data_IF_002241536556
#
_entry.id   IF_002241536556
#
_cell.length_a   1.000
_cell.length_b   1.000
_cell.length_c   1.000
_cell.angle_alpha   90.00
_cell.angle_beta   90.00
_cell.angle_gamma   90.00
#
_symmetry.space_group_name_H-M   'P 1'
#
loop_
_entity.id
_entity.type
_entity.pdbx_description
1 polymer ?
#
# COMPACT_ATOMS: atom_id res chain seq x y z
N UNK A 1 -1.36 16.08 -13.17
CA UNK A 1 -1.33 16.35 -14.47
C UNK A 1 -2.02 15.03 -15.21
N UNK A 2 -0.57 14.33 -15.12
CA UNK A 2 -0.71 13.05 -15.93
C UNK A 2 -1.68 11.92 -15.58
N UNK A 3 -1.58 12.07 -14.45
CA UNK A 3 -2.66 10.83 -14.06
C UNK A 3 -4.39 10.59 -14.16
N UNK A 4 -4.78 12.73 -13.61
CA UNK A 4 -6.03 13.35 -13.84
C UNK A 4 -6.05 12.97 -15.91
N UNK A 5 -5.15 13.43 -16.64
CA UNK A 5 -5.66 13.01 -18.11
C UNK A 5 -5.51 11.64 -18.30
N UNK A 6 -5.03 10.76 -17.74
CA UNK A 6 -4.96 9.32 -18.01
C UNK A 6 -6.66 8.69 -17.68
N UNK A 7 -6.84 9.09 -16.57
CA UNK A 7 -8.22 8.46 -15.92
C UNK A 7 -9.47 9.30 -16.36
N UNK A 8 -9.07 10.50 -16.99
CA UNK A 8 -9.79 11.42 -17.54
C UNK A 8 -10.25 10.55 -19.02
N UNK A 9 -9.50 9.68 -19.31
CA UNK A 9 -9.86 9.21 -20.41
C UNK A 9 -10.47 7.98 -20.06
N UNK A 10 -11.70 7.70 -19.90
CA UNK A 10 -13.16 6.57 -19.72
C UNK A 10 -12.59 5.48 -20.16
N UNK A 11 -12.87 5.99 -22.44
CA UNK A 11 -12.63 4.76 -23.19
C UNK A 11 -11.71 4.33 -22.78
N UNK A 12 -10.21 4.84 -23.04
CA UNK A 12 -9.07 4.24 -22.79
C UNK A 12 -8.98 3.28 -21.64
N UNK A 13 -9.14 3.38 -20.47
CA UNK A 13 -9.11 3.03 -19.04
C UNK A 13 -9.76 1.97 -19.25
N UNK A 14 -11.35 1.60 -19.88
CA UNK A 14 -11.75 0.43 -20.29
C UNK A 14 -11.15 -0.55 -20.96
N UNK A 15 -10.62 -0.26 -21.82
CA UNK A 15 -10.51 -0.70 -22.85
C UNK A 15 -8.55 -1.55 -22.62
N UNK A 16 -8.24 -1.11 -21.72
CA UNK A 16 -6.77 -1.44 -20.70
C UNK A 16 -7.68 -2.91 -19.95
N UNK A 17 -8.61 -2.36 -19.14
CA UNK A 17 -8.83 -3.63 -18.49
C UNK A 17 -9.68 -4.82 -19.07
N UNK A 18 -10.03 -4.61 -20.11
CA UNK A 18 -10.78 -5.69 -21.46
C UNK A 18 -9.52 -6.20 -21.46
N UNK A 19 -8.56 -5.28 -22.22
CA UNK A 19 -7.39 -6.57 -22.56
C UNK A 19 -6.59 -7.15 -21.27
N UNK A 20 -6.73 -6.85 -20.36
CA UNK A 20 -6.33 -7.42 -19.16
C UNK A 20 -7.48 -8.70 -18.51
N UNK A 21 -8.31 -9.08 -19.64
CA UNK A 21 -9.66 -9.53 -18.94
C UNK A 21 -10.33 -9.26 -17.73
N UNK A 22 -10.42 -8.03 -17.84
CA UNK A 22 -11.76 -7.63 -16.38
C UNK A 22 -12.90 -7.18 -17.40
N UNK A 23 -14.24 -7.78 -16.96
CA UNK A 23 -15.29 -7.55 -17.74
C UNK A 23 -15.90 -5.99 -17.22
N UNK A 24 -16.03 -5.51 -18.44
CA UNK A 24 -16.14 -3.43 -17.98
C UNK A 24 -17.64 -3.67 -17.06
N UNK A 25 -18.68 -4.35 -17.15
CA UNK A 25 -19.53 -4.42 -16.38
C UNK A 25 -19.51 -4.75 -14.87
N UNK A 26 -18.63 -5.24 -14.58
CA UNK A 26 -18.14 -6.13 -13.18
C UNK A 26 -17.56 -4.71 -12.36
N UNK A 27 -17.10 -4.03 -12.77
CA UNK A 27 -16.14 -2.50 -12.21
C UNK A 27 -16.45 -1.01 -12.73
N UNK A 28 -16.10 -0.22 -11.47
CA UNK A 28 -16.17 1.13 -11.62
C UNK A 28 -14.93 1.75 -10.98
N UNK A 29 -14.25 2.35 -12.31
CA UNK A 29 -12.93 3.39 -11.48
C UNK A 29 -13.81 4.94 -11.10
N UNK A 30 -12.93 5.49 -10.25
CA UNK A 30 -13.14 6.49 -9.72
C UNK A 30 -12.04 7.49 -9.29
N UNK A 31 -11.42 8.20 -10.18
CA UNK A 31 -10.81 9.12 -10.07
C UNK A 31 -10.89 10.48 -9.13
N UNK A 32 -10.16 10.50 -8.20
CA UNK A 32 -9.86 11.66 -7.28
C UNK A 32 -8.89 12.22 -6.69
N UNK A 33 -8.69 13.65 -7.89
CA UNK A 33 -7.93 14.55 -7.87
C UNK A 33 -7.60 15.34 -6.48
N UNK A 34 -6.52 14.90 -5.82
CA UNK A 34 -6.90 15.57 -4.34
C UNK A 34 -5.06 15.16 -3.19
N UNK A 35 -4.99 15.69 -2.30
CA UNK A 35 -4.40 14.95 -1.55
C UNK A 35 -4.71 14.02 -0.59
N UNK A 36 -3.85 12.84 -0.75
CA UNK A 36 -4.31 12.40 0.28
C UNK A 36 -3.98 12.38 1.76
N UNK A 37 -3.36 12.89 2.29
CA UNK A 37 -3.41 13.68 3.80
C UNK A 37 -4.66 14.91 3.64
N UNK A 38 -5.04 15.10 3.06
CA UNK A 38 -6.66 15.56 2.98
C UNK A 38 -7.75 14.69 3.26
N UNK A 39 -9.37 15.45 3.88
CA UNK A 39 -10.41 14.67 3.78
C UNK A 39 -10.82 14.26 2.06
N UNK A 40 -10.89 13.16 1.79
CA UNK A 40 -10.79 12.96 0.37
C UNK A 40 -12.65 12.60 0.21
N UNK A 41 -13.59 13.08 0.95
CA UNK A 41 -15.06 12.29 1.01
C UNK A 41 -15.07 11.41 0.91
N UNK A 42 -14.90 10.15 1.31
CA UNK A 42 -15.02 8.68 1.04
C UNK A 42 -15.69 8.32 2.52
N UNK A 43 -16.25 7.53 2.45
CA UNK A 43 -16.64 6.66 3.64
C UNK A 43 -15.73 6.05 4.53
N UNK A 44 -15.83 6.33 5.83
CA UNK A 44 -14.66 5.47 6.98
C UNK A 44 -14.85 3.61 6.55
N UNK A 45 -14.36 3.13 6.65
CA UNK A 45 -14.32 1.26 6.18
C UNK A 45 -14.78 1.11 4.99
N UNK A 46 -14.92 1.96 3.81
CA UNK A 46 -15.54 1.11 2.51
C UNK A 46 -14.78 0.56 1.82
N UNK A 47 -13.48 0.38 2.01
CA UNK A 47 -12.61 -0.40 1.50
C UNK A 47 -11.83 -1.45 1.50
N UNK A 48 -11.88 -2.78 1.24
CA UNK A 48 -11.66 -3.94 1.32
C UNK A 48 -10.03 -3.74 1.38
N UNK A 49 -9.28 -2.92 0.62
CA UNK A 49 -7.75 -3.12 -0.13
C UNK A 49 -7.67 -1.70 -0.04
N UNK A 50 -6.08 -1.33 0.42
CA UNK A 50 -5.40 -0.34 0.37
C UNK A 50 -4.66 -0.30 -0.19
N UNK A 51 -3.74 0.33 -1.66
CA UNK A 51 -2.65 0.03 -2.19
C UNK A 51 -1.81 1.45 -2.12
N UNK A 52 -0.54 0.82 -1.19
CA UNK A 52 0.00 2.21 -1.55
C UNK A 52 1.62 1.86 -1.91
N UNK A 53 1.38 1.88 -3.41
CA UNK A 53 2.77 1.20 -4.06
C UNK A 53 3.58 2.69 -4.47
N UNK A 54 5.15 3.17 -3.97
CA UNK A 54 6.07 3.69 -4.80
C UNK A 54 5.03 5.49 -4.19
N UNK A 55 4.11 5.54 -3.22
CA UNK A 55 3.34 6.28 -2.74
C UNK A 55 4.21 6.85 -1.47
N UNK A 56 3.66 7.98 -0.85
CA UNK A 56 4.07 8.60 0.49
C UNK A 56 3.65 7.68 1.62
N UNK A 57 3.33 8.70 2.72
CA UNK A 57 2.87 8.10 4.06
C UNK A 57 1.11 7.73 3.46
N UNK A 58 0.94 6.60 3.05
CA UNK A 58 -0.70 6.43 2.72
C UNK A 58 -1.15 5.82 4.49
N UNK A 59 -0.51 5.04 4.25
CA UNK A 59 -0.88 3.98 6.08
C UNK A 59 -1.52 4.74 6.65
N UNK A 60 -1.36 6.32 6.97
CA UNK A 60 -1.77 6.98 7.88
C UNK A 60 -3.09 7.65 7.74
N UNK A 61 -3.26 8.25 7.02
CA UNK A 61 -3.85 9.08 6.54
C UNK A 61 -5.31 8.42 5.92
N UNK A 62 -4.95 7.73 5.42
CA UNK A 62 -6.04 6.59 4.54
C UNK A 62 -6.14 4.86 4.79
N UNK A 63 -6.12 5.53 6.32
CA UNK A 63 -5.98 4.26 7.04
C UNK A 63 -7.82 4.10 7.72
N UNK A 64 -8.35 5.12 7.82
CA UNK A 64 -9.82 4.84 7.75
C UNK A 64 -11.03 4.79 6.79
N UNK A 65 -9.92 4.53 6.03
CA UNK A 65 -10.83 4.16 4.69
C UNK A 65 -10.82 2.86 4.56
N UNK A 66 -10.00 1.99 4.95
CA UNK A 66 -9.80 0.73 5.02
C UNK A 66 -10.76 -0.27 6.32
N UNK A 67 -11.74 -0.74 6.00
CA UNK A 67 -12.11 -1.93 6.61
C UNK A 67 -11.64 -2.40 7.67
N UNK A 68 -12.11 -2.25 8.57
CA UNK A 68 -11.62 -3.70 10.10
C UNK A 68 -11.60 -4.60 9.21
N UNK A 69 -10.07 -5.83 9.40
CA UNK A 69 -9.83 -6.91 8.99
C UNK A 69 -9.50 -6.55 7.15
N UNK A 70 -9.78 -5.51 6.84
CA UNK A 70 -8.88 -4.93 5.48
C UNK A 70 -7.62 -4.92 5.43
N UNK A 71 -7.04 -5.09 4.17
CA UNK A 71 -5.60 -5.03 3.82
C UNK A 71 -5.21 -4.13 2.82
N UNK A 72 -3.71 -3.54 3.69
CA UNK A 72 -2.91 -2.44 3.43
C UNK A 72 -2.03 -3.59 2.86
N UNK A 73 -1.66 -3.33 1.26
CA UNK A 73 -0.55 -3.65 0.36
C UNK A 73 0.53 -2.70 0.06
N UNK A 74 1.30 -2.44 0.37
CA UNK A 74 2.52 -1.67 0.41
C UNK A 74 3.74 -1.91 0.23
N UNK A 75 4.63 -1.01 -0.42
CA UNK A 75 5.88 -1.26 -1.42
C UNK A 75 7.25 -1.04 -0.07
N UNK A 76 8.27 -1.63 -0.13
CA UNK A 76 9.15 -1.61 0.58
C UNK A 76 9.98 0.34 0.33
N UNK A 77 9.58 0.99 -0.69
CA UNK A 77 9.92 2.18 -0.91
C UNK A 77 9.40 2.98 0.10
N UNK A 78 10.10 4.46 0.37
CA UNK A 78 9.03 5.67 0.52
C UNK A 78 8.64 5.33 2.28
N UNK A 79 9.16 4.74 3.02
CA UNK A 79 8.70 4.54 4.17
C UNK A 79 7.61 4.00 5.17
N UNK A 80 5.92 3.69 3.91
CA UNK A 80 5.19 3.87 4.65
C UNK A 80 5.22 2.12 4.73
N UNK A 81 5.92 0.90 4.24
CA UNK A 81 5.70 -0.02 4.99
C UNK A 81 6.53 -0.04 6.99
N UNK A 82 7.36 0.69 6.99
CA UNK A 82 7.84 0.79 8.33
C UNK A 82 6.95 1.76 9.07
N UNK A 83 5.96 2.77 8.66
CA UNK A 83 4.88 3.61 9.16
C UNK A 83 4.32 2.18 9.48
N UNK A 84 3.54 1.75 8.85
CA UNK A 84 2.51 0.57 9.13
C UNK A 84 3.00 -0.22 10.19
N UNK A 85 4.52 -0.79 10.01
CA UNK A 85 4.82 -1.68 11.28
C UNK A 85 4.63 -1.08 12.60
N UNK A 86 5.20 0.48 13.03
CA UNK A 86 5.20 1.13 14.07
C UNK A 86 3.72 1.42 14.47
N UNK A 87 2.38 0.94 13.26
CA UNK A 87 1.00 1.71 13.90
C UNK A 87 0.83 0.31 14.73
N UNK A 88 0.31 0.55 15.79
CA UNK A 88 -0.43 -0.97 16.56
C UNK A 88 -1.60 -1.13 15.97
N UNK A 89 -2.22 -0.20 14.84
CA UNK A 89 -3.55 -0.78 14.05
C UNK A 89 -3.69 -1.54 13.17
N UNK A 90 -2.07 -1.71 12.65
CA UNK A 90 -1.74 -2.96 11.64
C UNK A 90 -0.96 -3.85 12.37
N UNK A 91 -1.62 -5.29 12.13
CA UNK A 91 -0.47 -6.33 11.84
C UNK A 91 -0.02 -7.02 10.82
N UNK A 92 0.99 -7.09 10.73
CA UNK A 92 2.03 -7.55 9.44
C UNK A 92 1.22 -9.37 9.32
N UNK A 93 0.51 -9.25 8.14
CA UNK A 93 -0.15 -10.70 8.29
C UNK A 93 0.01 -11.68 6.87
N UNK A 94 1.20 -10.53 6.06
CA UNK A 94 1.46 -11.71 5.55
C UNK A 94 3.28 -10.75 4.05
N UNK A 95 4.04 -11.22 3.46
CA UNK A 95 4.93 -10.86 2.69
C UNK A 95 4.71 -11.43 0.94
N UNK A 96 4.85 -10.61 -0.42
CA UNK A 96 4.57 -10.49 -1.47
C UNK A 96 6.30 -10.33 -1.72
N UNK A 97 6.45 -12.07 -2.13
CA UNK A 97 7.80 -11.92 -3.09
C UNK A 97 7.96 -11.99 -4.77
N UNK A 98 8.90 -11.74 -5.54
CA UNK A 98 8.79 -11.65 -7.14
C UNK A 98 10.38 -11.91 -7.05
N UNK A 99 9.90 -13.29 -8.16
CA UNK A 99 11.44 -14.10 -8.59
C UNK A 99 10.92 -14.61 -9.92
N UNK A 100 12.09 -13.86 -11.12
CA UNK A 100 11.58 -13.91 -12.60
C UNK A 100 9.99 -13.86 -12.94
N UNK A 101 9.45 -12.78 -12.61
CA UNK A 101 8.07 -12.52 -13.19
C UNK A 101 7.37 -13.45 -12.33
N UNK A 102 7.13 -13.97 -11.42
CA UNK A 102 6.13 -14.82 -10.41
C UNK A 102 6.02 -14.10 -9.16
N UNK A 103 4.92 -14.10 -8.84
CA UNK A 103 4.61 -13.71 -7.36
C UNK A 103 3.91 -14.44 -6.22
N UNK A 104 4.82 -14.29 -5.06
CA UNK A 104 4.54 -15.53 -4.22
C UNK A 104 4.00 -14.99 -3.03
N UNK A 105 2.71 -15.62 -1.89
CA UNK A 105 2.53 -14.71 -0.74
C UNK A 105 3.12 -15.80 0.14
N UNK A 106 3.63 -15.09 1.33
CA UNK A 106 3.97 -16.04 2.41
C UNK A 106 3.51 -15.20 3.73
N UNK A 107 3.31 -16.13 4.55
CA UNK A 107 2.73 -15.50 6.27
C UNK A 107 3.68 -16.23 6.99
N UNK A 108 5.40 -17.04 6.58
CA UNK A 108 6.16 -17.34 7.24
C UNK A 108 7.58 -16.56 7.95
N UNK A 109 7.94 -16.55 9.24
CA UNK A 109 8.70 -15.98 9.42
C UNK A 109 8.49 -14.33 9.65
N UNK A 110 7.66 -13.74 9.53
CA UNK A 110 7.50 -12.12 8.85
C UNK A 110 8.17 -11.41 9.84
N UNK A 111 8.38 -11.92 10.91
CA UNK A 111 9.33 -10.67 11.80
C UNK A 111 11.04 -10.53 11.31
N UNK A 112 11.45 -11.45 10.19
CA UNK A 112 12.45 -11.66 9.88
C UNK A 112 12.73 -10.12 8.57
N UNK A 113 11.80 -10.08 8.12
CA UNK A 113 11.22 -9.04 7.54
C UNK A 113 11.17 -7.49 7.99
N UNK A 114 11.57 -7.46 9.01
CA UNK A 114 11.44 -6.36 9.75
C UNK A 114 12.60 -5.87 10.52
N UNK A 115 13.75 -6.40 10.62
CA UNK A 115 15.04 -6.44 11.49
C UNK A 115 15.86 -5.70 10.33
N UNK A 116 15.90 -4.15 10.65
CA UNK A 116 16.70 -3.66 10.25
C UNK A 116 18.32 -4.01 9.38
N UNK A 117 19.20 -3.68 9.05
CA UNK A 117 19.71 -4.31 8.39
C UNK A 117 21.46 -3.65 9.25
N UNK A 118 21.30 -2.37 9.44
CA UNK A 118 22.37 -1.61 10.74
C UNK A 118 22.21 -1.74 12.02
N UNK A 119 20.58 -2.43 12.46
CA UNK A 119 20.56 -2.26 13.82
C UNK A 119 20.03 -1.07 14.33
N UNK A 120 19.50 -0.42 13.65
CA UNK A 120 19.32 0.94 13.71
C UNK A 120 17.80 1.02 14.47
N UNK A 121 17.54 1.75 15.69
CA UNK A 121 16.04 1.63 16.05
C UNK A 121 15.63 2.69 15.14
N UNK A 122 14.06 1.87 14.37
CA UNK A 122 13.11 2.68 13.62
C UNK A 122 12.08 3.21 14.39
N UNK A 123 12.05 4.37 14.13
CA UNK A 123 11.17 5.34 14.62
C UNK A 123 9.94 6.07 13.71
N UNK A 124 8.93 6.21 14.19
CA UNK A 124 8.20 7.34 13.32
C UNK A 124 8.85 8.19 12.74
N UNK A 125 9.55 9.11 13.69
CA UNK A 125 10.07 10.42 13.58
C UNK A 125 10.93 10.34 12.76
N UNK A 126 12.14 9.18 12.72
CA UNK A 126 13.48 8.94 12.11
C UNK A 126 12.77 8.92 9.86
N UNK A 127 11.64 7.79 10.28
CA UNK A 127 10.71 7.23 9.07
C UNK A 127 10.65 8.21 8.44
N UNK A 128 10.01 9.32 8.91
CA UNK A 128 9.32 10.95 8.41
C UNK A 128 10.49 11.70 7.78
N UNK A 129 11.31 11.88 8.62
CA UNK A 129 12.30 12.76 8.50
C UNK A 129 13.76 11.87 7.48
N UNK A 130 13.36 11.41 6.89
CA UNK A 130 14.04 10.62 6.06
C UNK A 130 13.15 10.44 4.70
N UNK A 131 12.37 10.69 4.20
CA UNK A 131 11.40 9.67 3.48
C UNK A 131 11.46 8.97 2.49
N UNK A 132 11.99 8.01 3.56
CA UNK A 132 12.64 6.80 2.40
C UNK A 132 12.39 5.35 3.34
N UNK A 133 12.63 4.81 2.51
CA UNK A 133 12.12 3.04 2.77
C UNK A 133 13.48 2.58 3.83
N UNK A 134 12.73 1.65 4.77
CA UNK A 134 13.97 1.35 5.57
C UNK A 134 14.70 0.24 5.24
N UNK A 135 16.09 0.18 4.92
CA UNK A 135 16.95 -0.93 4.73
C UNK A 135 16.90 -1.88 5.48
N UNK A 136 15.77 -2.84 5.60
CA UNK A 136 15.67 -4.37 6.34
C UNK A 136 16.70 -5.32 5.89
N UNK A 137 16.45 -6.64 6.41
CA UNK A 137 18.08 -7.58 6.59
C UNK A 137 16.69 -8.46 5.04
N UNK A 138 16.05 -8.27 5.18
CA UNK A 138 15.08 -8.72 4.13
C UNK A 138 14.34 -7.97 3.21
N UNK A 139 14.19 -7.72 1.68
CA UNK A 139 13.29 -6.81 1.61
C UNK A 139 12.44 -7.80 0.57
N UNK A 140 11.22 -7.77 0.35
CA UNK A 140 10.03 -8.55 0.05
C UNK A 140 9.52 -7.33 -1.22
N UNK A 141 8.80 -8.03 -2.15
CA UNK A 141 8.04 -6.71 -3.43
C UNK A 141 7.05 -6.02 -2.60
N UNK A 142 6.57 -6.55 -1.91
CA UNK A 142 5.68 -5.62 -0.95
C UNK A 142 5.37 -6.16 0.30
N UNK A 143 4.55 -5.76 1.16
CA UNK A 143 4.42 -5.94 2.44
C UNK A 143 2.52 -6.04 2.71
N UNK A 144 2.06 -6.91 3.17
CA UNK A 144 0.85 -6.90 3.35
C UNK A 144 0.17 -6.67 4.83
N UNK A 145 -0.83 -6.01 5.36
CA UNK A 145 -0.62 -5.84 6.77
C UNK A 145 -2.17 -5.60 6.76
N UNK A 146 -3.17 -6.33 8.54
CA UNK A 146 -4.19 -6.32 7.99
C UNK A 146 -4.45 -4.97 9.13
N UNK A 147 -5.66 -4.46 8.47
CA UNK A 147 -6.46 -3.39 9.78
C UNK A 147 -6.76 -4.25 11.22
N UNK A 148 -6.46 -4.02 12.83
CA UNK A 148 -6.94 -4.46 13.43
C UNK A 148 -7.55 -3.99 14.50
N UNK A 149 -7.55 -2.40 14.32
CA UNK A 149 -8.07 -1.36 15.05
C UNK A 149 -8.31 0.30 14.25
#
# INVERSE_FOLDING_TARGET
RRAAQFFGDGDGVQQLLVEHGVDPGTFAVRFISADYTEELGLDDGAFDLLVSLYAGFISEPCRRYLRMGGTLLVGPSHGDAAMASLDPRYRLAAVVTARSGRYSVSSHALDSYLVPKRGVEVTRESVHASGRGVAYTKSPFAYLFERIS
#
